data_IF_541950518762
#
_entry.id   IF_541950518762
#
_cell.length_a   1.000
_cell.length_b   1.000
_cell.length_c   1.000
_cell.angle_alpha   90.00
_cell.angle_beta   90.00
_cell.angle_gamma   90.00
#
_symmetry.space_group_name_H-M   'P 1'
#
loop_
_entity.id
_entity.type
_entity.pdbx_description
1 polymer ?
#
# COMPACT_ATOMS: atom_id res chain seq x y z
N UNK A 1 2.22 -2.79 17.91
CA UNK A 1 1.05 -4.23 17.31
C UNK A 1 -0.10 -3.84 17.72
N UNK A 2 -1.00 -3.90 16.99
CA UNK A 2 -2.51 -3.96 17.40
C UNK A 2 -2.86 -5.24 18.78
N UNK A 3 -4.51 -5.46 18.74
CA UNK A 3 -4.90 -6.06 19.70
C UNK A 3 -4.33 -7.67 20.01
N UNK A 4 -4.47 -8.36 18.60
CA UNK A 4 -3.97 -9.59 17.97
C UNK A 4 -2.39 -9.92 17.56
N UNK A 5 -2.39 -8.63 17.40
CA UNK A 5 -0.51 -8.95 17.14
C UNK A 5 -0.31 -9.51 15.82
N UNK A 6 -1.41 -9.21 14.69
CA UNK A 6 -1.52 -9.58 13.44
C UNK A 6 -0.78 -8.36 12.58
N UNK A 7 -0.59 -7.02 13.37
CA UNK A 7 -0.62 -5.95 12.11
C UNK A 7 0.50 -5.49 13.54
N UNK A 8 1.70 -4.36 12.23
CA UNK A 8 2.38 -4.15 12.83
C UNK A 8 2.51 -2.39 12.45
N UNK A 9 3.37 -1.85 13.16
CA UNK A 9 3.92 -0.47 12.81
C UNK A 9 4.67 -0.13 13.34
N UNK A 10 5.63 0.90 13.14
CA UNK A 10 7.13 1.49 13.56
C UNK A 10 6.85 2.63 13.92
N UNK A 11 7.93 3.07 14.70
CA UNK A 11 8.61 4.53 15.41
C UNK A 11 9.82 4.23 14.80
N UNK A 12 10.13 5.53 14.40
CA UNK A 12 11.79 5.52 14.17
C UNK A 12 12.77 6.64 15.41
N UNK A 13 13.54 6.12 14.89
CA UNK A 13 14.93 6.88 16.18
C UNK A 13 14.51 8.73 16.38
N UNK A 14 13.38 9.53 15.97
CA UNK A 14 13.27 10.60 15.65
C UNK A 14 11.85 11.07 16.38
N UNK A 15 11.11 9.73 16.61
CA UNK A 15 9.64 9.32 17.24
C UNK A 15 8.76 9.60 16.30
N UNK A 16 8.72 9.61 15.20
CA UNK A 16 8.44 10.09 13.89
C UNK A 16 7.57 8.37 13.49
N UNK A 17 6.41 8.35 13.32
CA UNK A 17 5.09 7.25 12.67
C UNK A 17 5.89 6.99 11.51
N UNK A 18 6.14 5.58 11.20
CA UNK A 18 6.47 5.19 9.92
C UNK A 18 5.68 4.71 9.70
N UNK A 19 4.81 4.59 8.61
CA UNK A 19 3.75 4.04 8.20
C UNK A 19 3.68 2.99 7.43
N UNK A 20 2.21 1.69 7.65
CA UNK A 20 2.40 0.28 7.25
C UNK A 20 2.98 0.19 5.60
N UNK A 21 2.71 1.35 4.46
CA UNK A 21 2.70 0.85 3.39
C UNK A 21 4.66 1.18 3.30
N UNK A 22 5.36 1.73 3.86
CA UNK A 22 6.77 2.29 4.01
C UNK A 22 7.49 1.12 4.90
N UNK A 23 6.93 0.12 6.15
CA UNK A 23 7.05 -0.79 6.49
C UNK A 23 6.89 -1.78 5.74
N UNK A 24 5.75 -2.24 4.71
CA UNK A 24 6.12 -3.34 3.95
C UNK A 24 6.84 -3.34 2.83
N UNK A 25 7.35 -1.90 2.09
CA UNK A 25 8.47 -1.53 1.56
C UNK A 25 9.79 -1.59 2.03
N UNK A 26 10.07 -1.36 3.43
CA UNK A 26 11.14 -1.97 4.09
C UNK A 26 11.45 -3.38 4.45
N UNK A 27 10.05 -4.30 4.49
CA UNK A 27 10.02 -5.44 4.67
C UNK A 27 10.97 -6.16 3.25
N UNK A 28 9.88 -6.18 2.50
CA UNK A 28 10.63 -6.31 1.03
C UNK A 28 11.70 -6.05 0.45
N UNK A 29 12.06 -4.83 1.02
CA UNK A 29 13.55 -4.43 0.72
C UNK A 29 14.42 -5.56 1.26
N UNK A 30 14.38 -5.34 2.83
CA UNK A 30 14.94 -6.79 3.69
C UNK A 30 15.16 -7.82 2.80
N UNK A 31 14.42 -8.59 2.22
CA UNK A 31 14.05 -9.74 1.98
C UNK A 31 14.96 -10.13 0.65
N UNK A 32 14.63 -8.70 -0.08
CA UNK A 32 15.18 -9.19 -1.96
C UNK A 32 16.71 -8.25 -1.44
N UNK A 33 17.40 -7.36 -1.04
CA UNK A 33 18.09 -6.38 -0.48
C UNK A 33 19.25 -7.38 0.33
N UNK A 34 18.83 -7.96 1.42
CA UNK A 34 19.97 -8.24 2.63
C UNK A 34 19.58 -9.34 2.58
N UNK A 35 18.67 -10.24 2.80
CA UNK A 35 18.66 -12.19 2.37
C UNK A 35 19.06 -12.56 0.85
N UNK A 36 18.91 -12.03 0.08
CA UNK A 36 18.79 -12.12 -0.92
C UNK A 36 17.64 -13.33 -1.35
N UNK A 37 16.75 -12.95 -1.19
CA UNK A 37 15.72 -14.03 -1.72
C UNK A 37 15.07 -13.51 -3.05
N UNK A 38 14.82 -14.41 -3.81
CA UNK A 38 13.82 -13.71 -5.14
C UNK A 38 12.61 -14.75 -5.33
N UNK A 39 11.59 -14.11 -6.14
CA UNK A 39 9.92 -14.79 -5.88
C UNK A 39 9.49 -13.94 -5.75
N UNK A 40 7.94 -14.25 -6.34
CA UNK A 40 7.08 -13.13 -6.09
C UNK A 40 6.32 -12.30 -5.00
N UNK A 41 5.91 -11.30 -5.57
CA UNK A 41 5.28 -10.44 -4.21
C UNK A 41 3.92 -10.26 -4.49
N UNK A 42 3.04 -10.41 -3.07
CA UNK A 42 1.72 -10.32 -3.26
C UNK A 42 1.31 -8.99 -2.42
N UNK A 43 0.56 -8.16 -3.06
CA UNK A 43 0.01 -6.89 -2.19
C UNK A 43 -1.37 -6.85 -2.91
N UNK A 44 -2.48 -6.46 -1.69
CA UNK A 44 -3.43 -6.14 -1.83
C UNK A 44 -3.78 -4.86 -2.67
N UNK A 45 -4.69 -4.12 -3.56
CA UNK A 45 -4.88 -2.98 -4.45
C UNK A 45 -4.79 -1.60 -3.69
N UNK A 46 -5.06 -1.15 -2.10
CA UNK A 46 -4.91 -0.29 -1.65
C UNK A 46 -3.53 0.25 -1.12
N UNK A 47 -2.40 -1.07 -0.84
CA UNK A 47 -0.93 -0.79 -0.64
C UNK A 47 -0.26 -0.25 -1.42
N UNK A 48 1.22 0.12 -1.03
CA UNK A 48 1.91 0.78 -2.30
C UNK A 48 2.73 0.39 -2.96
N UNK A 49 2.98 0.99 -3.82
CA UNK A 49 3.64 1.03 -5.32
C UNK A 49 5.34 0.78 -5.13
N UNK A 50 5.72 0.86 -3.67
CA UNK A 50 7.02 0.94 -3.35
C UNK A 50 7.59 -0.88 -3.84
N UNK A 51 6.56 -1.94 -3.76
CA UNK A 51 6.90 -2.74 -3.75
C UNK A 51 7.09 -3.06 -5.71
N UNK A 52 6.16 -2.68 -6.15
CA UNK A 52 6.44 -2.99 -7.60
C UNK A 52 7.38 -2.24 -8.21
N UNK A 53 8.04 -0.99 -7.78
CA UNK A 53 9.49 -0.51 -8.20
C UNK A 53 10.29 -1.35 -7.26
N UNK A 54 10.70 -1.88 -6.51
CA UNK A 54 11.67 -3.37 -5.76
C UNK A 54 11.00 -4.36 -6.98
N UNK A 55 10.11 -5.27 -7.01
CA UNK A 55 9.70 -6.36 -7.98
C UNK A 55 10.76 -6.05 -9.45
N UNK A 56 10.47 -4.73 -9.86
CA UNK A 56 10.91 -4.15 -11.36
C UNK A 56 12.42 -4.48 -11.05
N UNK A 57 13.02 -3.77 -9.89
CA UNK A 57 14.51 -3.51 -9.69
C UNK A 57 14.98 -5.06 -9.94
N UNK A 58 14.43 -6.02 -8.65
CA UNK A 58 14.98 -6.79 -8.40
C UNK A 58 14.30 -8.23 -9.70
N UNK A 59 13.89 -8.09 -10.68
CA UNK A 59 13.26 -8.45 -11.97
C UNK A 59 12.42 -10.25 -11.42
N UNK A 60 11.62 -9.82 -10.14
CA UNK A 60 10.77 -10.56 -9.70
C UNK A 60 8.94 -10.46 -9.79
N UNK A 61 8.19 -11.42 -9.77
CA UNK A 61 6.88 -11.06 -10.38
C UNK A 61 5.96 -10.37 -9.24
N UNK A 62 5.26 -9.60 -9.50
CA UNK A 62 4.07 -9.14 -8.37
C UNK A 62 2.83 -9.38 -8.89
N UNK A 63 1.88 -9.57 -8.01
CA UNK A 63 0.18 -9.73 -8.24
C UNK A 63 -0.32 -8.46 -7.36
N UNK A 64 -1.26 -8.32 -7.73
CA UNK A 64 -2.17 -7.51 -6.82
C UNK A 64 -3.85 -8.40 -6.97
N UNK A 65 -4.47 -8.15 -5.60
CA UNK A 65 -5.55 -9.12 -4.72
C UNK A 65 -6.30 -7.76 -4.72
N UNK A 66 -7.39 -8.37 -4.53
CA UNK A 66 -8.54 -7.34 -3.67
C UNK A 66 -8.05 -7.49 -1.99
N UNK A 67 -8.87 -6.13 -1.71
CA UNK A 67 -8.44 -5.91 -0.29
C UNK A 67 -8.83 -7.44 1.09
N UNK A 68 -8.68 -7.79 1.75
CA UNK A 68 -8.07 -9.09 2.24
C UNK A 68 -7.62 -10.01 2.49
N UNK A 69 -6.98 -10.16 3.50
CA UNK A 69 -5.92 -11.80 3.39
C UNK A 69 -6.32 -12.64 3.21
N UNK A 70 -7.90 -13.19 3.53
CA UNK A 70 -8.16 -14.12 2.16
C UNK A 70 -8.04 -14.58 1.06
N UNK A 71 -7.90 -13.52 0.52
CA UNK A 71 -6.95 -13.42 -0.98
C UNK A 71 -5.66 -13.34 -1.34
N UNK A 72 -4.79 -12.94 -0.24
CA UNK A 72 -3.32 -12.99 0.10
C UNK A 72 -3.15 -14.14 -0.23
N UNK A 73 -3.25 -14.64 0.87
CA UNK A 73 -2.56 -16.03 1.62
C UNK A 73 -2.84 -16.88 0.82
N UNK A 74 -3.78 -17.20 0.30
CA UNK A 74 -4.24 -18.37 -1.51
C UNK A 74 -3.26 -17.71 -2.46
N UNK A 75 -3.37 -16.65 -2.66
CA UNK A 75 -2.09 -16.61 -3.67
C UNK A 75 -0.79 -16.56 -3.57
N UNK A 76 -0.42 -15.81 -2.23
CA UNK A 76 0.83 -16.39 -1.95
C UNK A 76 1.12 -18.17 -1.81
N UNK A 77 0.46 -18.88 -1.62
CA UNK A 77 0.40 -20.61 -1.66
C UNK A 77 0.52 -20.51 -3.07
N UNK A 78 -0.57 -20.04 -3.91
CA UNK A 78 -0.36 -20.39 -5.66
C UNK A 78 0.54 -20.11 -6.31
N UNK A 79 1.47 -18.94 -5.83
CA UNK A 79 2.45 -18.46 -6.95
C UNK A 79 4.21 -18.41 -5.95
N UNK A 80 4.39 -19.21 -4.73
CA UNK A 80 5.20 -19.09 -4.01
C UNK A 80 5.73 -17.89 -3.53
N UNK A 81 5.13 -17.17 -3.29
CA UNK A 81 5.73 -15.45 -3.24
C UNK A 81 6.39 -15.24 -2.00
N UNK A 82 7.20 -14.95 -2.00
CA UNK A 82 8.28 -14.51 -0.75
C UNK A 82 7.48 -13.57 0.04
N UNK A 83 6.58 -12.90 0.49
CA UNK A 83 6.15 -12.13 0.86
C UNK A 83 4.57 -11.44 0.29
N UNK A 84 3.37 -11.44 1.10
CA UNK A 84 2.19 -10.64 1.08
C UNK A 84 1.84 -9.69 1.95
N UNK A 85 1.21 -8.55 1.39
CA UNK A 85 0.73 -7.87 2.57
C UNK A 85 -0.39 -6.70 1.51
N UNK A 86 -0.91 -6.35 3.39
CA UNK A 86 -1.68 -5.45 3.03
C UNK A 86 -1.64 -3.93 3.77
N UNK A 87 -2.61 -2.60 3.39
CA UNK A 87 -2.27 -1.09 4.05
C UNK A 87 -2.23 -1.56 5.67
N UNK A 88 -3.46 -2.19 5.94
CA UNK A 88 -3.28 -2.50 7.33
C UNK A 88 -2.27 -2.42 8.06
N UNK A 89 -1.27 -3.29 7.55
CA UNK A 89 -0.23 -3.74 8.41
C UNK A 89 0.10 -4.88 8.47
N UNK A 90 -0.82 -5.67 8.11
CA UNK A 90 -0.50 -6.89 8.16
C UNK A 90 0.14 -7.73 6.83
N UNK A 91 1.11 -8.86 7.41
CA UNK A 91 2.62 -9.42 6.47
C UNK A 91 2.66 -11.27 6.44
N UNK A 92 2.42 -11.07 5.56
CA UNK A 92 2.96 -13.16 5.77
C UNK A 92 4.16 -13.24 4.74
N UNK A 93 5.08 -13.63 5.57
CA UNK A 93 6.65 -14.34 5.18
C UNK A 93 5.90 -15.47 4.60
N UNK A 94 7.31 -15.61 3.73
CA UNK A 94 7.33 -17.13 3.50
C UNK A 94 8.43 -18.03 3.90
N UNK A 95 8.35 -19.44 3.48
CA UNK A 95 9.11 -20.07 4.95
C UNK A 95 8.30 -20.23 6.21
N UNK A 96 7.13 -19.29 6.71
CA UNK A 96 6.43 -19.72 7.61
C UNK A 96 4.78 -19.82 7.38
N UNK A 97 3.92 -19.63 8.55
CA UNK A 97 2.28 -19.45 7.57
C UNK A 97 1.96 -18.41 6.65
N UNK A 98 1.24 -18.38 5.66
CA UNK A 98 0.80 -17.73 5.10
C UNK A 98 -0.59 -17.12 5.57
N UNK A 99 -0.32 -16.38 6.62
CA UNK A 99 -1.34 -15.84 7.46
C UNK A 99 -0.57 -14.34 8.36
N UNK A 100 -0.95 -13.18 8.51
CA UNK A 100 -0.57 -12.14 9.11
C UNK A 100 0.57 -12.30 10.30
N UNK A 101 1.57 -11.91 10.77
CA UNK A 101 2.35 -12.11 11.53
C UNK A 101 3.12 -10.43 11.85
N UNK A 102 2.47 -10.00 12.64
CA UNK A 102 2.87 -8.85 13.41
C UNK A 102 4.74 -9.13 14.02
N UNK A 103 4.73 -10.16 14.92
CA UNK A 103 5.87 -9.95 15.76
C UNK A 103 6.88 -10.34 14.91
N UNK A 104 6.83 -11.42 14.03
CA UNK A 104 7.89 -12.06 13.40
C UNK A 104 7.99 -10.88 12.19
N UNK A 105 7.08 -10.16 11.71
CA UNK A 105 7.45 -8.95 10.70
C UNK A 105 8.39 -7.85 11.55
N UNK A 106 8.11 -7.20 12.76
CA UNK A 106 8.37 -6.08 13.80
C UNK A 106 10.06 -6.70 13.86
N UNK A 107 10.17 -8.59 13.93
CA UNK A 107 11.69 -9.42 14.08
C UNK A 107 12.78 -8.94 12.86
N UNK A 108 12.06 -8.84 11.75
CA UNK A 108 12.38 -9.20 10.73
C UNK A 108 13.11 -7.82 10.69
N UNK A 109 12.24 -6.40 10.74
CA UNK A 109 12.61 -5.05 10.70
C UNK A 109 13.72 -4.60 11.56
N UNK A 110 13.99 -5.39 12.65
CA UNK A 110 15.03 -5.71 13.84
C UNK A 110 15.98 -5.73 12.85
N UNK A 111 16.08 -7.33 12.41
CA UNK A 111 17.24 -7.82 12.02
C UNK A 111 17.72 -6.58 10.97
N UNK A 112 16.37 -6.18 10.19
CA UNK A 112 17.10 -5.33 8.75
C UNK A 112 18.21 -4.06 9.59
N UNK A 113 17.42 -3.27 10.66
CA UNK A 113 18.20 -2.50 10.87
C UNK A 113 19.49 -2.88 11.69
N UNK A 114 19.66 -4.01 12.35
CA UNK A 114 21.09 -3.95 12.73
C UNK A 114 21.84 -4.99 12.10
N UNK A 115 21.50 -5.23 10.58
CA UNK A 115 22.16 -5.67 9.81
C UNK A 115 22.98 -4.56 8.91
N UNK A 116 21.88 -3.84 8.59
CA UNK A 116 22.78 -2.29 8.49
C UNK A 116 23.56 -1.60 8.52
N UNK A 117 23.47 -1.67 9.99
CA UNK A 117 23.95 -0.97 10.94
C UNK A 117 23.57 0.48 11.21
N UNK A 118 21.85 0.71 10.66
CA UNK A 118 21.49 2.09 10.51
C UNK A 118 20.44 2.16 11.30
N UNK A 119 19.86 3.35 11.28
CA UNK A 119 18.54 3.73 12.02
C UNK A 119 17.16 3.51 11.29
N UNK A 120 15.81 3.45 11.46
CA UNK A 120 14.81 3.32 10.72
C UNK A 120 15.21 4.05 9.56
N UNK A 121 14.91 5.73 9.93
CA UNK A 121 15.19 6.42 9.03
C UNK A 121 16.03 6.52 7.64
N UNK A 122 17.34 6.27 8.28
CA UNK A 122 18.44 5.85 7.29
C UNK A 122 18.36 4.75 6.39
N UNK A 123 17.47 3.62 6.60
CA UNK A 123 17.70 2.38 5.75
C UNK A 123 15.98 2.90 5.11
N UNK A 124 15.54 4.08 5.19
CA UNK A 124 14.18 4.59 4.40
C UNK A 124 14.67 5.22 3.46
N UNK A 125 15.77 6.33 3.70
CA UNK A 125 16.60 6.79 3.39
C UNK A 125 16.94 5.95 1.72
N UNK A 126 17.42 5.08 2.36
CA UNK A 126 18.36 4.11 1.11
C UNK A 126 17.56 3.43 0.15
N UNK A 127 16.44 2.84 1.26
CA UNK A 127 15.15 2.40 0.05
C UNK A 127 14.75 3.73 -0.84
N UNK A 128 14.23 5.01 -0.55
CA UNK A 128 13.81 5.93 -1.49
C UNK A 128 14.91 6.27 -2.34
N UNK A 129 16.37 6.10 -2.07
CA UNK A 129 17.41 6.28 -2.78
C UNK A 129 17.52 5.78 -4.18
N UNK A 130 16.75 4.05 -3.87
CA UNK A 130 16.61 3.23 -4.70
C UNK A 130 15.63 3.17 -5.51
N UNK A 131 14.16 3.34 -5.37
CA UNK A 131 13.19 3.53 -6.01
C UNK A 131 12.46 4.60 -5.93
N UNK A 132 12.88 5.49 -5.37
CA UNK A 132 12.26 7.22 -5.14
C UNK A 132 11.68 7.12 -4.25
N UNK A 133 10.93 8.25 -3.73
CA UNK A 133 9.61 8.68 -2.57
C UNK A 133 8.62 8.61 -3.04
N UNK A 134 8.08 8.05 -1.74
CA UNK A 134 6.72 7.31 -1.62
C UNK A 134 5.95 8.41 -0.55
N UNK A 135 4.97 8.98 -0.67
CA UNK A 135 3.79 9.77 0.27
C UNK A 135 2.83 9.03 0.61
N UNK A 136 2.17 8.55 1.02
CA UNK A 136 0.91 8.24 1.42
C UNK A 136 -0.50 8.77 2.18
N UNK A 137 -1.48 9.05 2.01
CA UNK A 137 -2.36 9.31 3.00
C UNK A 137 -3.94 8.70 2.43
N UNK A 138 -4.32 8.74 3.60
CA UNK A 138 -6.16 8.34 3.52
C UNK A 138 -6.81 9.26 3.94
N UNK A 139 -7.79 9.57 3.45
CA UNK A 139 -9.63 9.92 4.21
C UNK A 139 -10.59 8.63 3.98
N UNK A 140 -11.25 8.92 5.52
CA UNK A 140 -12.31 8.15 6.03
C UNK A 140 -13.11 9.33 5.99
N UNK A 141 -14.58 9.20 5.44
CA UNK A 141 -15.45 9.84 5.06
C UNK A 141 -17.05 8.84 5.42
N UNK A 142 -17.35 9.28 6.29
CA UNK A 142 -18.68 8.81 6.48
C UNK A 142 -19.67 9.68 5.87
N UNK A 143 -21.01 8.91 5.28
CA UNK A 143 -22.07 9.74 4.58
C UNK A 143 -23.59 9.12 4.87
N UNK A 144 -24.22 9.89 4.77
CA UNK A 144 -25.86 9.29 4.86
C UNK A 144 -25.95 7.97 3.93
N UNK A 145 -25.96 7.07 4.82
CA UNK A 145 -26.52 5.88 4.05
C UNK A 145 -27.22 6.01 2.52
N UNK A 146 -28.75 6.96 2.64
CA UNK A 146 -29.28 7.03 0.88
C UNK A 146 -28.51 7.80 0.19
N UNK A 147 -27.20 7.74 0.36
CA UNK A 147 -26.38 9.24 -0.34
C UNK A 147 -25.53 8.16 -1.06
N UNK A 148 -25.39 7.46 -0.76
CA UNK A 148 -24.69 5.61 -0.82
C UNK A 148 -24.69 5.22 -2.91
N UNK A 149 -25.85 5.42 -3.54
CA UNK A 149 -26.12 4.94 -4.57
C UNK A 149 -25.75 6.06 -5.99
N UNK A 150 -25.91 7.68 -4.87
CA UNK A 150 -25.44 8.82 -5.58
C UNK A 150 -23.55 8.85 -5.85
N UNK A 151 -23.06 8.58 -4.77
CA UNK A 151 -21.55 8.71 -4.85
C UNK A 151 -21.69 7.62 -5.41
N UNK A 152 -21.91 6.55 -5.49
CA UNK A 152 -21.41 5.27 -5.88
C UNK A 152 -21.22 5.26 -7.58
N UNK A 153 -22.53 6.12 -8.15
CA UNK A 153 -22.76 6.68 -9.79
C UNK A 153 -22.13 7.39 -10.07
N UNK A 154 -21.97 8.42 -9.42
CA UNK A 154 -20.68 9.46 -9.91
C UNK A 154 -19.49 9.19 -10.16
N UNK A 155 -18.85 8.19 -9.00
CA UNK A 155 -17.66 7.52 -8.69
C UNK A 155 -17.29 6.22 -9.94
N UNK A 156 -18.01 5.67 -10.33
CA UNK A 156 -18.58 4.97 -11.20
C UNK A 156 -18.10 5.33 -13.02
N UNK A 157 -18.77 6.76 -13.17
CA UNK A 157 -19.31 7.30 -14.32
C UNK A 157 -18.30 8.09 -14.28
N UNK A 158 -17.03 8.50 -13.40
CA UNK A 158 -15.91 9.66 -13.85
C UNK A 158 -14.52 8.44 -14.74
N UNK A 159 -14.53 9.75 -15.47
CA UNK A 159 -13.49 9.17 -16.69
C UNK A 159 -12.36 10.30 -16.47
N UNK A 160 -11.93 11.07 -15.74
CA UNK A 160 -10.95 12.09 -16.21
C UNK A 160 -9.86 11.93 -16.77
N UNK A 161 -9.48 12.77 -17.62
CA UNK A 161 -8.11 12.55 -18.42
C UNK A 161 -6.99 13.38 -17.71
N UNK A 162 -6.98 13.72 -16.64
CA UNK A 162 -5.99 14.12 -15.44
C UNK A 162 -6.26 14.13 -14.43
N UNK A 163 -5.65 13.96 -13.66
CA UNK A 163 -5.82 13.93 -11.46
C UNK A 163 -4.50 15.13 -11.35
N UNK A 164 -4.32 16.05 -10.35
CA UNK A 164 -4.01 16.91 -10.07
C UNK A 164 -2.70 17.16 -11.13
N UNK A 165 -3.23 17.56 -12.68
CA UNK A 165 -2.20 17.82 -13.81
C UNK A 165 -1.65 16.60 -14.48
N UNK A 166 -1.72 15.33 -13.73
CA UNK A 166 -1.07 14.32 -14.28
C UNK A 166 -2.53 13.54 -15.05
N UNK A 167 -1.62 12.79 -15.87
CA UNK A 167 -2.33 12.21 -17.10
C UNK A 167 -2.92 11.08 -16.54
N UNK A 168 -3.92 10.56 -16.55
CA UNK A 168 -4.47 9.33 -15.89
C UNK A 168 -4.41 8.40 -17.02
N UNK A 169 -3.26 6.97 -16.76
CA UNK A 169 -2.61 6.08 -17.75
C UNK A 169 -4.03 4.81 -18.02
N UNK A 170 -4.75 4.61 -16.61
CA UNK A 170 -5.47 3.58 -16.75
C UNK A 170 -6.59 3.39 -15.63
N UNK A 171 -7.91 3.09 -15.46
CA UNK A 171 -8.84 3.08 -14.70
C UNK A 171 -8.55 1.71 -14.55
N UNK A 172 -8.77 1.12 -13.16
CA UNK A 172 -9.02 -0.28 -12.61
C UNK A 172 -10.34 -0.26 -11.57
N UNK A 173 -11.37 -0.97 -11.37
CA UNK A 173 -12.44 -1.23 -10.64
C UNK A 173 -12.81 -2.66 -9.77
N UNK A 174 -11.52 -2.99 -10.35
CA UNK A 174 -11.62 -4.62 -9.41
C UNK A 174 -11.54 -4.61 -7.48
N UNK A 175 -12.31 -4.35 -7.42
CA UNK A 175 -12.38 -3.98 -5.43
C UNK A 175 -12.05 -2.70 -4.95
N UNK A 176 -12.74 -1.53 -6.22
CA UNK A 176 -12.25 -0.27 -6.18
C UNK A 176 -12.21 0.46 -7.35
N UNK A 177 -11.84 1.89 -7.15
CA UNK A 177 -11.95 2.84 -8.53
C UNK A 177 -10.87 3.00 -8.11
N UNK A 178 -9.75 2.45 -8.92
CA UNK A 178 -8.58 2.77 -8.62
C UNK A 178 -8.06 3.67 -10.10
N UNK A 179 -7.73 4.98 -9.75
CA UNK A 179 -6.62 6.09 -10.98
C UNK A 179 -5.28 5.71 -11.23
N UNK A 180 -4.77 5.21 -11.81
CA UNK A 180 -2.84 5.04 -12.05
C UNK A 180 -2.88 6.26 -12.71
N UNK A 181 -1.84 7.09 -12.60
CA UNK A 181 -1.36 8.31 -12.73
C UNK A 181 -0.32 7.88 -13.64
N UNK A 182 0.20 8.68 -15.13
CA UNK A 182 1.46 8.46 -15.53
C UNK A 182 2.68 8.17 -14.87
N UNK A 183 3.07 9.23 -13.84
CA UNK A 183 4.32 8.78 -13.01
C UNK A 183 4.14 7.80 -11.94
N UNK A 184 3.37 6.76 -11.66
CA UNK A 184 2.95 5.76 -11.16
C UNK A 184 2.25 6.00 -10.04
N UNK A 185 2.07 7.20 -9.71
CA UNK A 185 1.00 7.74 -8.47
C UNK A 185 -0.51 7.18 -8.73
N UNK A 186 -0.95 7.05 -7.86
CA UNK A 186 -2.94 6.37 -7.48
C UNK A 186 -3.71 7.33 -6.96
N UNK A 187 -4.23 7.27 -7.12
CA UNK A 187 -5.87 7.23 -6.36
C UNK A 187 -6.69 6.19 -6.20
N UNK A 188 -7.13 5.94 -4.88
CA UNK A 188 -8.38 4.63 -4.70
C UNK A 188 -9.22 5.07 -4.36
N UNK A 189 -10.64 5.18 -4.51
CA UNK A 189 -12.23 5.29 -3.91
C UNK A 189 -12.27 4.20 -4.17
N UNK A 190 -12.96 3.73 -2.71
CA UNK A 190 -13.33 2.20 -1.84
C UNK A 190 -14.46 2.78 -1.23
N UNK A 191 -15.66 1.75 -1.36
CA UNK A 191 -16.64 2.01 -0.20
C UNK A 191 -15.93 1.03 0.32
N UNK A 192 -16.96 1.38 2.07
CA UNK A 192 -16.44 0.35 3.05
C UNK A 192 -18.06 -0.88 2.78
N UNK A 193 -17.89 -2.20 2.57
CA UNK A 193 -18.66 -3.22 2.74
C UNK A 193 -19.71 -3.34 4.19
N UNK A 194 -19.16 -2.76 4.94
CA UNK A 194 -20.17 -3.01 6.06
C UNK A 194 -20.74 -1.68 6.70
N UNK A 195 -20.14 -0.67 6.50
CA UNK A 195 -20.50 0.41 6.81
C UNK A 195 -20.65 1.78 5.97
N UNK A 196 -21.55 2.48 6.53
CA UNK A 196 -21.24 3.80 5.57
C UNK A 196 -20.35 4.87 5.24
N UNK A 197 -18.76 3.99 5.25
CA UNK A 197 -17.64 4.65 4.78
C UNK A 197 -17.37 4.91 3.57
N UNK A 198 -17.06 5.79 2.93
CA UNK A 198 -16.51 5.91 1.96
C UNK A 198 -14.17 6.27 2.41
N UNK A 199 -13.57 5.59 2.04
CA UNK A 199 -12.20 5.81 1.57
C UNK A 199 -11.63 6.35 0.33
N UNK A 200 -10.67 7.30 0.33
CA UNK A 200 -10.15 7.83 -0.46
C UNK A 200 -8.68 7.63 0.10
N UNK A 201 -7.97 6.87 -1.13
CA UNK A 201 -6.56 6.30 -0.60
C UNK A 201 -5.48 7.23 -1.70
N UNK A 202 -4.43 7.76 -1.42
CA UNK A 202 -3.40 7.77 -2.68
C UNK A 202 -2.13 7.64 -1.79
N UNK A 203 -1.10 7.52 -2.93
CA UNK A 203 0.25 7.34 -2.74
C UNK A 203 0.69 7.98 -4.43
N UNK A 204 1.85 8.89 -3.29
CA UNK A 204 2.31 10.02 -4.57
C UNK A 204 3.95 10.15 -4.91
N UNK A 205 4.65 11.06 -5.24
CA UNK A 205 6.05 11.31 -5.38
C UNK A 205 6.23 12.36 -4.24
N UNK A 206 5.37 12.99 -3.84
CA UNK A 206 5.56 14.20 -3.44
C UNK A 206 4.09 14.90 -2.05
N UNK A 207 4.86 15.34 -0.88
CA UNK A 207 3.51 14.98 0.10
C UNK A 207 2.10 16.44 -0.58
N UNK A 208 2.12 17.45 -1.36
CA UNK A 208 1.67 18.73 -1.62
C UNK A 208 0.86 17.81 -3.06
N UNK A 209 1.05 16.53 -3.67
CA UNK A 209 0.56 15.80 -4.28
C UNK A 209 -0.44 15.20 -3.68
N UNK A 210 -0.27 14.37 -2.64
CA UNK A 210 -0.83 13.57 -1.46
C UNK A 210 -2.80 14.69 -1.53
N UNK A 211 -2.22 15.72 -0.65
CA UNK A 211 -3.31 16.53 -0.51
C UNK A 211 -4.42 16.97 -1.79
N UNK A 212 -3.24 17.63 -2.99
CA UNK A 212 -4.16 17.56 -4.02
C UNK A 212 -5.13 16.35 -4.59
N UNK A 213 -4.36 15.35 -5.12
CA UNK A 213 -5.28 14.07 -5.25
C UNK A 213 -6.36 13.71 -3.82
N UNK A 214 -6.09 13.84 -2.85
CA UNK A 214 -7.30 13.98 -1.88
C UNK A 214 -8.45 14.57 -2.21
N UNK A 215 -8.08 15.86 -2.43
CA UNK A 215 -9.33 16.32 -2.50
C UNK A 215 -9.81 16.29 -3.98
N UNK A 216 -9.25 16.03 -4.75
CA UNK A 216 -9.86 15.56 -6.36
C UNK A 216 -10.64 14.29 -6.21
N UNK A 217 -10.43 13.58 -5.58
CA UNK A 217 -10.78 11.63 -4.82
C UNK A 217 -12.13 12.51 -4.22
N UNK A 218 -12.74 13.39 -3.84
CA UNK A 218 -13.49 13.87 -2.65
C UNK A 218 -14.43 14.57 -3.52
N UNK A 219 -13.69 15.51 -4.79
CA UNK A 219 -14.96 16.20 -6.34
C UNK A 219 -15.39 15.38 -6.48
N UNK A 220 -14.60 14.12 -7.16
CA UNK A 220 -15.13 12.99 -7.86
C UNK A 220 -16.47 11.95 -7.41
N UNK A 221 -16.20 12.00 -5.87
CA UNK A 221 -17.36 11.27 -4.89
C UNK A 221 -18.23 12.28 -4.42
N UNK A 222 -18.15 13.59 -4.91
CA UNK A 222 -19.16 15.12 -4.53
C UNK A 222 -19.62 14.40 -3.26
N UNK A 223 -18.30 14.94 -2.08
CA UNK A 223 -18.37 14.96 -0.89
C UNK A 223 -17.41 15.33 -0.02
#
# INVERSE_FOLDING_TARGET
FDGDADRVGLVDEKGRFVDQLRVFGLLTYYLLEVKGWRGPIVKSLSTTSMVNRLAEHYNVPIYETPVGFKHIGPKMMETGAIIGGEESGGFAIAKHLPERDGILSGLLLLDLFLRRGKTPSEVLDELFAKIGPHFYNRLDITYPADQRDTILKRVDTARPDALAGMAVSSISTAGGYKYHLADGSWLLIRFSGTEPLLRIYTETHSPEMVEKLLAEGRVIAGV
#
